data_IF_643421798303
#
_entry.id   IF_643421798303
#
_cell.length_a   1.000
_cell.length_b   1.000
_cell.length_c   1.000
_cell.angle_alpha   90.00
_cell.angle_beta   90.00
_cell.angle_gamma   90.00
#
_symmetry.space_group_name_H-M   'P 1'
#
loop_
_entity.id
_entity.type
_entity.pdbx_description
1 polymer ?
#
# COMPACT_ATOMS: atom_id res chain seq x y z
N UNK A 1 23.20 9.26 5.11
CA UNK A 1 24.08 8.37 6.28
C UNK A 1 25.26 7.59 5.79
N UNK A 2 26.08 7.56 6.29
CA UNK A 2 27.17 6.41 5.73
C UNK A 2 26.97 5.30 6.24
N UNK A 3 26.98 4.32 5.42
CA UNK A 3 27.01 2.54 6.04
C UNK A 3 28.26 2.48 6.68
N UNK A 4 28.03 1.68 7.31
CA UNK A 4 29.21 0.98 7.99
C UNK A 4 30.18 -0.37 7.00
N UNK A 5 31.33 -1.01 7.36
CA UNK A 5 32.36 -1.59 6.38
C UNK A 5 31.22 -2.81 6.16
N UNK A 6 30.67 -3.42 7.58
CA UNK A 6 29.66 -4.64 7.57
C UNK A 6 28.22 -4.51 7.16
N UNK A 7 27.58 -3.78 6.99
CA UNK A 7 26.65 -3.13 6.50
C UNK A 7 26.83 -3.50 5.22
N UNK A 8 27.79 -2.83 4.19
CA UNK A 8 28.22 -3.11 3.36
C UNK A 8 28.41 -4.41 2.54
N UNK A 9 28.96 -4.70 3.31
CA UNK A 9 29.22 -6.82 2.71
C UNK A 9 28.24 -7.41 2.78
N UNK A 10 27.26 -6.75 3.38
CA UNK A 10 26.12 -7.32 3.74
C UNK A 10 24.82 -7.26 2.85
N UNK A 11 24.84 -5.99 2.10
CA UNK A 11 24.49 -5.56 1.28
C UNK A 11 25.06 -5.96 -0.52
N UNK A 12 26.32 -6.20 -0.71
CA UNK A 12 27.19 -6.88 -1.45
C UNK A 12 26.47 -8.39 -1.74
N UNK A 13 26.39 -8.92 -0.53
CA UNK A 13 26.35 -10.66 -0.25
C UNK A 13 24.33 -10.48 -1.09
N UNK A 14 23.13 -9.83 -0.82
CA UNK A 14 22.01 -9.84 -0.96
C UNK A 14 22.12 -9.46 -2.46
N UNK A 15 22.81 -9.10 -3.01
CA UNK A 15 22.66 -8.42 -4.31
C UNK A 15 23.25 -9.61 -5.39
N UNK A 16 24.38 -10.24 -4.76
CA UNK A 16 24.92 -11.14 -5.48
C UNK A 16 24.26 -12.22 -5.68
N UNK A 17 23.47 -12.67 -4.04
CA UNK A 17 22.29 -13.22 -3.98
C UNK A 17 21.13 -13.56 -5.13
N UNK A 18 20.67 -12.28 -5.49
CA UNK A 18 19.55 -11.81 -5.96
C UNK A 18 20.10 -11.69 -7.45
N UNK A 19 21.35 -11.52 -8.12
CA UNK A 19 21.71 -11.62 -9.20
C UNK A 19 21.96 -13.39 -9.38
N UNK A 20 22.13 -14.04 -9.01
CA UNK A 20 22.66 -15.56 -8.74
C UNK A 20 20.78 -16.35 -9.24
N UNK A 21 19.67 -15.57 -8.59
CA UNK A 21 18.48 -15.82 -8.81
C UNK A 21 17.77 -15.46 -9.89
N UNK A 22 17.74 -13.70 -10.09
CA UNK A 22 16.95 -13.79 -11.49
C UNK A 22 17.56 -13.17 -12.47
N UNK A 23 18.74 -13.66 -13.05
CA UNK A 23 19.68 -12.65 -13.84
C UNK A 23 19.73 -14.31 -14.76
N UNK A 24 19.88 -14.33 -16.36
CA UNK A 24 20.35 -15.15 -17.17
C UNK A 24 21.51 -15.42 -16.82
N UNK A 25 21.83 -16.61 -17.52
CA UNK A 25 23.58 -17.20 -16.99
C UNK A 25 24.24 -17.12 -17.86
N UNK A 26 24.01 -16.46 -18.78
CA UNK A 26 25.11 -15.89 -19.56
C UNK A 26 25.69 -14.33 -19.48
N UNK A 27 25.06 -13.58 -18.81
CA UNK A 27 24.91 -12.31 -17.50
C UNK A 27 25.48 -12.08 -16.22
N UNK A 28 25.19 -14.00 -15.41
CA UNK A 28 25.66 -13.64 -14.26
C UNK A 28 26.90 -13.36 -13.82
N UNK A 29 27.80 -14.19 -14.02
CA UNK A 29 29.79 -13.99 -14.23
C UNK A 29 30.32 -13.00 -13.83
N UNK A 30 29.88 -11.95 -15.08
CA UNK A 30 29.77 -10.81 -15.32
C UNK A 30 29.35 -9.31 -14.24
N UNK A 31 28.08 -9.47 -14.03
CA UNK A 31 27.22 -8.69 -13.28
C UNK A 31 27.47 -8.97 -11.68
N UNK A 32 28.50 -10.24 -11.07
CA UNK A 32 28.64 -10.99 -9.73
C UNK A 32 30.10 -9.82 -9.90
N UNK A 33 31.12 -10.48 -10.98
CA UNK A 33 32.71 -9.92 -10.66
C UNK A 33 32.43 -8.17 -10.86
N UNK A 34 31.39 -7.34 -11.07
CA UNK A 34 31.44 -6.00 -10.99
C UNK A 34 31.13 -5.71 -9.95
N UNK A 35 30.16 -5.90 -9.51
CA UNK A 35 29.98 -5.95 -7.97
C UNK A 35 31.07 -6.03 -6.60
N UNK A 36 31.87 -7.20 -6.83
CA UNK A 36 32.92 -7.88 -6.29
C UNK A 36 33.60 -6.30 -6.30
N UNK A 37 34.25 -6.23 -7.29
CA UNK A 37 34.99 -5.90 -8.11
C UNK A 37 35.15 -4.19 -7.14
N UNK A 38 34.14 -3.33 -6.99
CA UNK A 38 34.03 -2.02 -6.79
C UNK A 38 34.37 -2.04 -5.55
N UNK A 39 35.12 -0.68 -5.04
CA UNK A 39 35.75 -0.18 -3.57
C UNK A 39 33.83 0.09 -3.21
N UNK A 40 34.54 1.02 -1.72
CA UNK A 40 33.28 1.01 -0.63
C UNK A 40 32.50 2.72 -1.43
N UNK A 41 33.31 2.98 -2.18
CA UNK A 41 33.01 4.48 -2.45
C UNK A 41 31.97 3.91 -3.71
N UNK A 42 32.31 3.38 -4.98
CA UNK A 42 31.67 2.74 -6.21
C UNK A 42 30.87 2.57 -5.98
N UNK A 43 30.28 1.30 -4.81
CA UNK A 43 29.21 0.40 -4.15
C UNK A 43 28.49 1.63 -3.74
N UNK A 44 29.02 2.52 -3.18
CA UNK A 44 27.99 3.24 -2.46
C UNK A 44 26.95 4.18 -3.63
N UNK A 45 28.29 4.57 -4.38
CA UNK A 45 27.37 5.16 -5.86
C UNK A 45 26.80 4.60 -6.89
N UNK A 46 27.03 3.41 -6.90
CA UNK A 46 26.16 2.27 -7.38
C UNK A 46 25.10 2.00 -6.72
N UNK A 47 24.39 1.95 -5.54
CA UNK A 47 23.48 1.99 -4.65
C UNK A 47 22.66 3.42 -4.87
N UNK A 48 23.30 4.52 -4.74
CA UNK A 48 22.47 5.94 -5.17
C UNK A 48 22.25 5.54 -6.38
N UNK A 49 22.55 5.70 -7.80
CA UNK A 49 22.54 6.08 -9.04
C UNK A 49 21.26 4.49 -9.50
N UNK A 50 21.06 3.38 -8.72
CA UNK A 50 19.93 2.52 -8.87
C UNK A 50 19.03 2.34 -7.77
N UNK A 51 19.02 3.81 -6.73
CA UNK A 51 17.66 4.06 -6.41
C UNK A 51 17.49 3.19 -5.19
N UNK A 52 19.11 2.42 -4.71
CA UNK A 52 19.26 1.06 -3.13
C UNK A 52 19.24 1.90 -2.36
N UNK A 53 19.18 3.09 -2.13
CA UNK A 53 19.58 3.52 -0.70
C UNK A 53 18.42 4.06 0.23
N UNK A 54 17.21 3.46 -0.05
CA UNK A 54 15.94 3.79 0.63
C UNK A 54 16.61 3.42 2.52
N UNK A 55 16.39 4.23 3.36
CA UNK A 55 16.46 4.19 4.39
C UNK A 55 15.53 3.56 4.84
N UNK A 56 15.65 1.97 4.95
CA UNK A 56 14.62 1.31 6.09
C UNK A 56 15.65 -0.04 5.87
N UNK A 57 17.20 -0.35 6.09
CA UNK A 57 17.55 -1.36 6.34
C UNK A 57 17.45 -1.58 8.13
N UNK A 58 16.16 -1.51 8.23
CA UNK A 58 15.96 -2.82 9.54
C UNK A 58 14.90 -3.81 9.51
N UNK A 59 15.45 -4.85 8.86
CA UNK A 59 15.01 -6.07 9.01
C UNK A 59 13.72 -6.62 7.46
N UNK A 60 14.11 -6.30 6.98
CA UNK A 60 13.94 -8.07 5.85
C UNK A 60 13.94 -7.33 4.23
N UNK A 61 14.57 -8.16 3.83
CA UNK A 61 14.90 -8.33 2.37
C UNK A 61 13.56 -8.41 1.20
N UNK A 62 12.08 -8.18 1.90
CA UNK A 62 11.33 -7.98 1.52
C UNK A 62 10.46 -7.09 0.36
N UNK A 63 10.60 -5.76 0.71
CA UNK A 63 10.40 -4.73 0.31
C UNK A 63 10.32 -4.26 -1.43
N UNK A 64 11.61 -4.43 -1.33
CA UNK A 64 11.90 -4.44 -3.01
C UNK A 64 11.25 -5.34 -4.09
N UNK A 65 10.50 -6.56 -3.27
CA UNK A 65 10.16 -7.59 -4.39
C UNK A 65 8.57 -7.38 -4.48
N UNK A 66 7.62 -6.48 -2.98
CA UNK A 66 6.41 -6.51 -3.28
C UNK A 66 6.27 -5.58 -4.23
N UNK A 67 4.77 -6.67 -4.96
CA UNK A 67 4.60 -6.07 -5.86
C UNK A 67 2.69 -5.15 -5.80
N UNK A 68 2.69 -5.04 -4.03
CA UNK A 68 1.70 -4.03 -2.98
C UNK A 68 2.39 -2.67 -3.20
N UNK A 69 3.72 -2.83 -2.64
CA UNK A 69 4.71 -1.90 -2.35
C UNK A 69 4.90 -0.96 -3.71
N UNK A 70 4.72 -1.79 -4.48
CA UNK A 70 5.06 -0.88 -6.07
C UNK A 70 3.78 -0.36 -6.61
N UNK A 71 2.48 -0.96 -6.40
CA UNK A 71 1.15 -0.16 -6.33
C UNK A 71 1.53 1.20 -5.59
N UNK A 72 1.26 0.56 -4.40
CA UNK A 72 1.51 2.20 -3.17
C UNK A 72 2.59 3.02 -3.84
N UNK A 73 3.31 2.86 -4.34
CA UNK A 73 4.70 4.17 -4.81
C UNK A 73 3.97 4.51 -6.07
N UNK A 74 3.16 3.59 -6.53
CA UNK A 74 2.61 4.26 -8.19
C UNK A 74 3.43 3.92 -9.23
N UNK A 75 4.33 2.72 -9.15
CA UNK A 75 5.40 2.09 -9.87
C UNK A 75 4.20 0.88 -10.83
N UNK A 76 3.07 0.39 -10.38
CA UNK A 76 2.10 -0.48 -10.87
C UNK A 76 0.55 0.26 -11.00
N UNK A 77 0.45 0.43 -12.37
CA UNK A 77 -1.29 0.83 -12.38
C UNK A 77 -2.37 -0.04 -11.71
N UNK A 78 -2.95 0.67 -10.82
CA UNK A 78 -3.89 0.36 -10.10
C UNK A 78 -5.53 0.60 -10.47
N UNK A 79 -6.31 0.08 -9.95
CA UNK A 79 -7.76 1.12 -10.33
C UNK A 79 -8.34 1.23 -8.91
N UNK A 80 -7.87 2.33 -8.15
CA UNK A 80 -8.13 2.63 -7.15
C UNK A 80 -9.39 3.27 -7.03
N UNK A 81 -9.82 3.17 -5.67
CA UNK A 81 -11.31 3.12 -5.35
C UNK A 81 -11.87 4.20 -4.34
N UNK A 82 -10.60 3.54 -3.33
CA UNK A 82 -10.41 4.40 -1.85
C UNK A 82 -9.28 4.47 -1.29
N UNK A 83 -9.44 5.47 -0.24
CA UNK A 83 -7.61 5.14 0.34
C UNK A 83 -8.18 6.56 1.83
N UNK A 84 -7.60 6.26 2.89
CA UNK A 84 -7.17 7.14 4.17
C UNK A 84 -5.74 6.91 4.25
N UNK A 85 -5.16 7.52 5.67
CA UNK A 85 -3.63 7.78 6.09
C UNK A 85 -3.29 6.52 5.74
N UNK A 86 -3.78 5.49 6.37
CA UNK A 86 -2.76 4.40 6.74
C UNK A 86 -3.18 2.84 5.53
N UNK A 87 -4.12 2.84 4.10
CA UNK A 87 -4.39 2.30 3.71
C UNK A 87 -4.99 2.94 2.08
N UNK A 88 -4.65 1.93 0.63
CA UNK A 88 -5.31 2.00 0.03
C UNK A 88 -6.43 0.85 -0.44
N UNK A 89 -7.55 1.10 -1.16
CA UNK A 89 -8.35 0.49 -1.93
C UNK A 89 -8.77 -0.03 -2.99
N UNK A 90 -8.17 -0.68 -3.82
CA UNK A 90 -8.59 -1.09 -5.28
C UNK A 90 -9.35 -1.73 -5.46
N UNK A 91 -9.49 -2.04 -7.01
CA UNK A 91 -10.22 -3.58 -7.69
C UNK A 91 -9.12 -4.61 -7.89
N UNK A 92 -9.71 -5.86 -7.69
CA UNK A 92 -8.80 -7.08 -8.13
C UNK A 92 -9.08 -7.08 -9.41
N UNK A 93 -7.75 -7.32 -10.42
CA UNK A 93 -7.76 -7.31 -11.65
C UNK A 93 -8.00 -8.41 -12.18
N UNK A 94 -8.21 -9.54 -11.56
CA UNK A 94 -8.87 -10.92 -11.27
C UNK A 94 -10.10 -11.50 -10.55
N UNK A 95 -11.22 -10.63 -10.70
CA UNK A 95 -11.37 -10.90 -9.57
C UNK A 95 -12.85 -12.21 -9.32
N UNK A 96 -12.92 -12.47 -8.07
CA UNK A 96 -13.74 -13.48 -8.23
C UNK A 96 -15.22 -13.44 -8.08
N UNK A 97 -15.96 -11.98 -8.20
CA UNK A 97 -17.42 -11.25 -8.05
C UNK A 97 -17.41 -9.75 -8.19
N UNK A 98 -18.19 -9.57 -8.82
CA UNK A 98 -17.97 -7.81 -9.32
C UNK A 98 -18.46 -7.23 -7.73
N UNK A 99 -17.12 -6.60 -7.73
CA UNK A 99 -16.83 -5.64 -6.91
C UNK A 99 -15.48 -6.40 -5.98
N UNK A 100 -15.08 -7.36 -6.15
CA UNK A 100 -13.85 -7.75 -6.04
C UNK A 100 -12.93 -6.64 -5.57
N UNK A 101 -12.33 -6.42 -4.34
CA UNK A 101 -11.08 -5.29 -3.94
C UNK A 101 -10.55 -5.64 -2.66
N UNK A 102 -9.20 -4.96 -3.05
CA UNK A 102 -8.20 -5.37 -2.07
C UNK A 102 -7.89 -3.94 -1.02
N UNK A 103 -7.96 -4.42 0.16
CA UNK A 103 -6.98 -3.05 0.82
C UNK A 103 -5.98 -3.34 1.24
N UNK A 104 -5.21 -2.40 0.52
CA UNK A 104 -3.44 -2.81 1.31
C UNK A 104 -2.91 -1.93 1.94
N UNK A 105 -2.35 -2.09 3.16
CA UNK A 105 -1.88 -1.65 4.13
C UNK A 105 -0.30 -0.43 3.27
N UNK A 106 -0.51 0.81 3.22
CA UNK A 106 0.35 1.67 3.15
C UNK A 106 2.23 1.22 3.52
N UNK A 107 2.00 0.65 4.92
CA UNK A 107 3.05 -0.42 5.59
C UNK A 107 3.03 -1.36 5.02
N UNK A 108 4.41 -2.11 4.75
CA UNK A 108 4.43 -3.52 4.64
C UNK A 108 4.66 -3.95 6.31
N UNK A 109 3.67 -5.13 6.48
CA UNK A 109 3.37 -5.82 7.11
C UNK A 109 3.05 -7.12 6.68
N UNK A 110 3.79 -8.30 7.36
CA UNK A 110 3.90 -9.68 7.28
C UNK A 110 2.45 -10.44 7.87
N UNK A 111 2.50 -10.14 9.29
CA UNK A 111 0.75 -10.75 9.65
C UNK A 111 -0.02 -9.75 10.44
N UNK A 112 -1.62 -10.46 10.30
CA UNK A 112 -2.78 -9.37 10.46
C UNK A 112 -3.02 -8.95 11.26
N UNK A 113 -1.76 -8.98 13.02
CA UNK A 113 -2.11 -8.68 14.07
C UNK A 113 -1.46 -7.23 13.97
N UNK A 114 -0.40 -7.14 12.89
CA UNK A 114 0.38 -5.69 12.38
C UNK A 114 -0.43 -4.72 11.86
N UNK A 115 -1.79 -5.31 11.35
CA UNK A 115 -2.74 -4.38 10.81
C UNK A 115 -3.10 -3.66 11.54
N UNK A 116 -2.79 -2.25 11.32
CA UNK A 116 -3.31 -1.08 11.90
C UNK A 116 -4.65 -0.23 11.58
N UNK A 117 -5.99 -0.24 12.95
CA UNK A 117 -7.21 0.26 12.61
C UNK A 117 -7.73 1.05 11.68
N UNK A 118 -7.07 1.76 11.32
CA UNK A 118 -7.50 2.58 10.11
C UNK A 118 -7.37 1.46 9.00
N UNK A 119 -6.81 0.84 8.84
CA UNK A 119 -6.87 -0.35 7.12
C UNK A 119 -8.05 -1.15 7.31
N UNK A 120 -8.32 -1.78 8.69
CA UNK A 120 -9.47 -2.39 8.92
C UNK A 120 -10.67 -1.46 8.75
N UNK A 121 -10.78 -0.16 9.37
CA UNK A 121 -11.84 0.52 8.87
C UNK A 121 -12.48 0.79 7.60
N UNK A 122 -11.21 0.75 6.66
CA UNK A 122 -11.03 1.15 5.41
C UNK A 122 -12.20 0.08 4.55
N UNK A 123 -11.68 -1.22 4.95
CA UNK A 123 -12.47 -2.24 4.36
C UNK A 123 -13.92 -2.72 4.82
N UNK A 124 -13.86 -1.93 6.28
CA UNK A 124 -15.58 -2.11 6.40
C UNK A 124 -16.27 -1.08 5.82
N UNK A 125 -15.87 0.01 5.68
CA UNK A 125 -16.28 0.91 4.99
C UNK A 125 -16.59 0.83 3.41
N UNK A 126 -15.65 0.14 3.11
CA UNK A 126 -15.50 -0.31 1.43
C UNK A 126 -16.64 -1.81 1.45
N UNK A 127 -17.06 -2.74 2.66
CA UNK A 127 -17.92 -3.93 2.84
C UNK A 127 -19.20 -2.97 3.02
N UNK A 128 -19.42 -1.60 2.91
CA UNK A 128 -20.99 -1.23 3.46
C UNK A 128 -21.38 -0.89 1.79
N UNK A 129 -20.06 0.09 1.39
CA UNK A 129 -20.59 0.47 0.08
C UNK A 129 -20.81 -0.48 -1.27
N UNK A 130 -19.66 -1.39 -1.04
CA UNK A 130 -20.00 -2.53 -2.21
C UNK A 130 -21.17 -3.02 -2.04
N UNK A 131 -21.74 -3.40 -0.36
CA UNK A 131 -23.41 -3.49 -0.05
C UNK A 131 -24.45 -2.72 -1.29
N UNK A 132 -24.08 -1.55 -0.34
CA UNK A 132 -25.34 -0.64 -1.40
C UNK A 132 -24.99 -0.55 -2.66
N UNK A 133 -23.76 -0.52 -3.35
CA UNK A 133 -23.56 -0.45 -5.05
C UNK A 133 -24.05 -1.69 -5.91
N UNK A 134 -23.74 -2.91 -5.25
CA UNK A 134 -24.68 -4.51 -5.81
C UNK A 134 -25.33 -5.05 -5.28
N UNK A 135 -25.27 -5.29 -4.01
CA UNK A 135 -26.70 -5.66 -3.46
C UNK A 135 -26.02 -7.65 -3.28
N UNK A 136 -25.09 -7.57 -2.85
CA UNK A 136 -24.51 -9.36 -2.56
C UNK A 136 -25.01 -9.41 -1.57
N UNK A 137 -25.36 -11.03 -1.25
CA UNK A 137 -26.45 -11.92 0.08
C UNK A 137 -25.44 -11.06 0.89
N UNK A 138 -24.03 -11.16 0.99
CA UNK A 138 -22.76 -10.54 1.93
C UNK A 138 -21.89 -10.09 1.56
N UNK A 139 -21.10 -9.06 2.12
CA UNK A 139 -19.57 -8.84 1.86
C UNK A 139 -18.60 -9.47 3.10
N UNK A 140 -17.63 -10.41 2.38
CA UNK A 140 -16.84 -10.88 3.15
C UNK A 140 -15.34 -10.09 3.17
N UNK A 141 -14.82 -10.23 4.29
CA UNK A 141 -13.50 -9.51 4.63
C UNK A 141 -12.57 -10.39 5.03
N UNK A 142 -11.37 -10.71 4.03
CA UNK A 142 -10.21 -11.78 4.31
C UNK A 142 -9.10 -11.82 4.28
N UNK A 143 -8.46 -11.82 4.88
CA UNK A 143 -7.18 -12.12 5.52
C UNK A 143 -6.52 -12.68 4.13
N UNK A 144 -5.23 -11.87 3.63
CA UNK A 144 -4.31 -11.98 2.80
C UNK A 144 -2.93 -12.46 2.53
N UNK A 145 -1.88 -13.02 2.29
CA UNK A 145 -0.34 -12.58 2.47
C UNK A 145 -0.44 -12.92 0.85
N UNK A 146 0.53 -12.10 0.16
CA UNK A 146 1.14 -11.89 -0.67
C UNK A 146 2.62 -11.70 -0.71
N UNK A 147 3.45 -12.43 -0.79
CA UNK A 147 4.73 -12.12 -0.90
C UNK A 147 5.32 -11.48 0.55
N UNK A 148 4.62 -11.78 1.28
CA UNK A 148 4.97 -11.15 3.11
C UNK A 148 4.49 -10.06 3.44
N UNK A 149 3.36 -9.21 2.32
CA UNK A 149 2.64 -8.50 2.49
C UNK A 149 1.02 -8.81 2.99
N UNK A 150 0.53 -8.60 4.44
CA UNK A 150 -0.75 -8.44 4.66
C UNK A 150 -1.54 -7.32 3.70
N UNK A 151 -2.68 -8.02 3.47
CA UNK A 151 -4.21 -7.36 2.99
C UNK A 151 -5.38 -8.03 3.39
N UNK A 152 -6.12 -7.17 2.91
CA UNK A 152 -7.30 -7.19 3.28
C UNK A 152 -8.47 -7.79 1.92
N UNK A 153 -9.00 -8.91 1.28
CA UNK A 153 -9.84 -8.83 0.66
C UNK A 153 -11.49 -8.45 0.88
N UNK A 154 -12.25 -7.95 0.41
CA UNK A 154 -13.06 -7.58 0.36
C UNK A 154 -14.02 -7.69 -0.84
N UNK A 155 -14.53 -9.23 -0.85
CA UNK A 155 -15.39 -9.91 -1.14
C UNK A 155 -16.49 -9.88 -1.16
N UNK A 156 -17.22 -9.58 -2.11
CA UNK A 156 -18.99 -9.62 -2.24
C UNK A 156 -19.35 -11.01 -2.55
N UNK A 157 -19.87 -11.80 -2.20
CA UNK A 157 -21.23 -13.12 -2.29
C UNK A 157 -22.24 -12.65 -2.76
N UNK A 158 -22.42 -13.22 -3.98
CA UNK A 158 -24.06 -13.68 -4.77
C UNK A 158 -24.51 -14.78 -4.17
N UNK A 159 -23.73 -16.09 -4.27
CA UNK A 159 -24.18 -16.99 -4.00
C UNK A 159 -23.75 -17.74 -2.82
N UNK A 160 -22.16 -18.33 -3.44
CA UNK A 160 -21.15 -19.11 -2.84
C UNK A 160 -20.11 -19.15 -2.88
N UNK A 161 -19.38 -18.03 -3.31
CA UNK A 161 -18.30 -17.20 -3.45
C UNK A 161 -17.14 -17.48 -2.37
N UNK A 162 -15.94 -17.80 -2.84
CA UNK A 162 -14.84 -18.47 -1.74
C UNK A 162 -13.38 -17.84 -2.63
N UNK A 163 -12.50 -17.90 -1.72
CA UNK A 163 -11.00 -17.18 -2.34
C UNK A 163 -10.75 -18.37 -3.24
N UNK A 164 -11.20 -19.87 -3.49
CA UNK A 164 -10.69 -20.82 -3.72
C UNK A 164 -11.75 -20.65 -5.40
N UNK A 165 -12.67 -20.06 -5.50
CA UNK A 165 -13.43 -19.73 -6.25
C UNK A 165 -12.97 -19.39 -7.95
N UNK A 166 -13.34 -19.72 -9.11
CA UNK A 166 -12.71 -19.09 -10.23
C UNK A 166 -12.76 -17.66 -10.33
N UNK A 167 -11.68 -17.07 -10.79
CA UNK A 167 -11.46 -15.99 -11.38
C UNK A 167 -11.81 -15.24 -12.79
N UNK A 168 -12.52 -14.02 -12.96
CA UNK A 168 -12.57 -13.88 -13.86
C UNK A 168 -11.39 -12.87 -14.21
N UNK A 169 -11.12 -12.80 -16.04
CA UNK A 169 -10.54 -11.46 -16.29
C UNK A 169 -11.27 -10.66 -16.65
N UNK A 170 -11.18 -9.29 -16.43
CA UNK A 170 -11.70 -8.19 -16.45
C UNK A 170 -10.83 -6.86 -17.46
N UNK A 171 -11.46 -6.74 -18.69
CA UNK A 171 -10.70 -5.15 -18.89
C UNK A 171 -10.61 -4.41 -18.15
N UNK A 172 -9.52 -3.60 -18.41
CA UNK A 172 -9.14 -2.11 -17.52
C UNK A 172 -10.59 -0.97 -17.86
N UNK A 173 -11.36 -1.27 -18.94
CA UNK A 173 -12.48 -0.15 -19.01
C UNK A 173 -13.78 -0.76 -18.32
N UNK A 174 -13.48 -2.52 -18.33
CA UNK A 174 -14.73 -2.77 -16.86
C UNK A 174 -14.18 -2.53 -15.71
N UNK A 175 -13.51 -2.78 -15.36
CA UNK A 175 -12.79 -2.04 -14.03
C UNK A 175 -12.99 -0.51 -13.56
N UNK A 176 -13.05 0.05 -14.63
CA UNK A 176 -13.44 1.75 -14.75
C UNK A 176 -14.47 1.95 -14.57
N UNK A 177 -15.56 1.28 -15.07
CA UNK A 177 -16.84 1.28 -15.14
C UNK A 177 -17.63 0.56 -13.66
N UNK A 178 -17.12 -0.19 -13.39
CA UNK A 178 -17.32 -0.48 -11.78
C UNK A 178 -16.85 0.35 -10.74
N UNK A 179 -15.64 0.94 -10.94
CA UNK A 179 -15.16 2.03 -9.61
C UNK A 179 -15.93 3.05 -10.26
N UNK A 180 -16.72 3.79 -11.27
CA UNK A 180 -17.48 5.03 -11.21
C UNK A 180 -18.91 4.21 -10.67
N UNK A 181 -19.17 2.64 -10.72
CA UNK A 181 -20.96 2.60 -9.84
C UNK A 181 -19.99 2.66 -8.46
N UNK A 182 -19.09 1.83 -7.54
CA UNK A 182 -18.55 2.35 -6.61
C UNK A 182 -18.68 3.64 -6.13
N UNK A 183 -17.78 4.76 -7.05
CA UNK A 183 -17.93 6.04 -6.64
C UNK A 183 -18.92 6.31 -5.92
N UNK A 184 -20.26 6.25 -6.82
CA UNK A 184 -21.47 7.21 -6.64
C UNK A 184 -22.00 6.55 -5.01
N UNK A 185 -21.42 5.79 -4.42
CA UNK A 185 -21.59 5.55 -3.07
C UNK A 185 -20.89 6.10 -2.02
N UNK A 186 -19.60 6.72 -2.52
CA UNK A 186 -19.13 7.04 -1.42
C UNK A 186 -18.80 8.48 -0.33
N UNK A 187 -19.71 9.09 -0.87
CA UNK A 187 -20.21 10.46 -0.79
C UNK A 187 -21.11 10.82 0.22
N UNK A 188 -22.04 9.59 0.65
CA UNK A 188 -22.89 9.03 1.40
C UNK A 188 -22.52 8.92 2.77
N UNK A 189 -21.25 9.62 2.87
CA UNK A 189 -20.98 10.34 4.63
C UNK A 189 -22.65 11.08 5.24
N UNK A 190 -23.24 10.76 5.77
CA UNK A 190 -23.77 11.25 6.90
C UNK A 190 -23.33 12.44 7.39
N UNK A 191 -23.39 13.87 7.03
CA UNK A 191 -22.85 15.24 7.83
C UNK A 191 -23.48 15.05 9.00
N UNK A 192 -23.10 14.50 9.84
CA UNK A 192 -23.26 14.82 11.23
C UNK A 192 -22.32 16.38 12.26
N UNK A 193 -22.95 16.76 12.26
CA UNK A 193 -22.19 18.17 12.44
C UNK A 193 -21.69 18.09 13.46
N UNK A 194 -20.15 17.92 13.52
CA UNK A 194 -19.38 17.63 14.13
C UNK A 194 -19.45 19.22 14.94
N UNK A 195 -19.78 19.51 16.18
CA UNK A 195 -19.35 20.59 17.10
C UNK A 195 -18.02 20.54 17.26
N UNK A 196 -17.80 22.06 16.63
CA UNK A 196 -16.52 22.64 17.03
C UNK A 196 -16.29 22.93 18.04
N UNK A 197 -15.56 22.20 18.96
CA UNK A 197 -14.99 22.40 20.37
C UNK A 197 -13.95 24.07 19.82
N UNK A 198 -14.72 24.98 20.19
CA UNK A 198 -14.25 25.98 20.73
C UNK A 198 -13.19 26.43 21.59
N UNK A 199 -11.84 26.10 21.46
CA UNK A 199 -10.88 26.53 22.75
C UNK A 199 -10.72 27.67 22.81
N UNK A 200 -11.11 28.35 24.08
CA UNK A 200 -11.07 29.56 23.96
C UNK A 200 -9.81 30.34 24.18
N UNK A 201 -9.24 31.00 23.12
CA UNK A 201 -7.64 31.65 23.71
C UNK A 201 -8.40 33.10 24.03
N UNK A 202 -8.47 32.59 25.73
CA UNK A 202 -8.57 33.97 26.52
C UNK A 202 -7.86 35.17 26.23
N UNK A 203 -8.09 36.03 25.18
CA UNK A 203 -7.41 37.52 25.40
C UNK A 203 -8.26 37.99 25.98
N UNK A 204 -8.03 38.01 27.48
CA UNK A 204 -7.63 38.67 28.73
C UNK A 204 -6.87 39.17 29.44
N UNK A 205 -5.86 40.23 28.57
CA UNK A 205 -4.96 41.13 28.82
C UNK A 205 -4.39 41.50 27.82
N UNK A 206 -4.90 42.56 27.01
CA UNK A 206 -4.47 43.94 26.40
C UNK A 206 -4.91 44.82 26.36
N UNK A 207 -4.17 45.53 27.81
CA UNK A 207 -4.35 46.98 28.57
C UNK A 207 -3.88 48.12 26.98
N UNK A 208 -4.72 48.89 26.43
CA UNK A 208 -4.29 50.16 25.89
C UNK A 208 -5.01 51.10 25.98
N UNK A 209 -4.36 52.25 26.21
CA UNK A 209 -5.02 53.80 26.34
C UNK A 209 -5.46 54.36 25.75
N UNK A 210 -7.28 54.74 26.39
CA UNK A 210 -8.13 55.95 25.61
C UNK A 210 -7.58 57.15 25.34
N UNK A 211 -7.01 57.34 23.81
CA UNK A 211 -6.62 59.35 24.10
C UNK A 211 -7.89 59.63 23.96
N UNK A 212 -7.98 60.88 25.02
CA UNK A 212 -9.09 61.95 25.53
C UNK A 212 -8.77 62.93 24.72
N UNK A 213 -10.06 63.45 24.25
CA UNK A 213 -10.30 64.48 23.17
C UNK A 213 -9.41 65.23 22.97
#
# INVERSE_FOLDING_TARGET
MELTEEQISKIKEQIIHQIKSTFPENKKEEAIAQIQSMNNTEFMEFLEKNNLLTENLSDSGGERKCIFCSIIFGDIPSTKIGENDKAIAILEINPISKGHSLVIPKAHVEKPEDLDEETKNLAEDLSKILKKAFNPKEVKIINGNVTGHEILNVLPVYEEETLQSPRANRSPEELEEIKKEILKFVDEKEEKPKEENKEIYNRKNFWLPKRIP
#
